data_IF_400234138050
#
_entry.id   IF_400234138050
#
_cell.length_a   1.000
_cell.length_b   1.000
_cell.length_c   1.000
_cell.angle_alpha   90.00
_cell.angle_beta   90.00
_cell.angle_gamma   90.00
#
_symmetry.space_group_name_H-M   'P 1'
#
loop_
_entity.id
_entity.type
_entity.pdbx_description
1 polymer ?
#
# COMPACT_ATOMS: atom_id res chain seq x y z
N UNK A 1 -51.77 -6.46 3.54
CA UNK A 1 -50.54 -6.37 2.79
C UNK A 1 -49.48 -6.50 4.11
N UNK A 2 -49.19 -6.83 4.81
CA UNK A 2 -48.54 -7.03 6.09
C UNK A 2 -47.81 -7.94 6.01
N UNK A 3 -47.85 -8.58 5.39
CA UNK A 3 -45.99 -9.80 5.02
C UNK A 3 -44.53 -9.06 4.17
N UNK A 4 -45.00 -7.75 3.51
CA UNK A 4 -44.03 -7.24 2.69
C UNK A 4 -43.19 -6.35 4.08
N UNK A 5 -44.26 -5.41 4.40
CA UNK A 5 -43.40 -4.92 5.76
C UNK A 5 -42.48 -5.97 6.76
N UNK A 6 -42.94 -7.29 6.96
CA UNK A 6 -42.32 -8.05 7.86
C UNK A 6 -41.28 -8.61 7.18
N UNK A 7 -41.25 -8.82 5.94
CA UNK A 7 -40.22 -9.43 5.40
C UNK A 7 -38.82 -7.91 5.22
N UNK A 8 -39.05 -6.68 4.95
CA UNK A 8 -38.47 -5.22 4.88
C UNK A 8 -37.51 -5.76 6.41
N UNK A 9 -38.76 -5.65 7.26
CA UNK A 9 -37.96 -5.02 8.78
C UNK A 9 -36.87 -6.53 8.69
N UNK A 10 -37.41 -8.02 8.73
CA UNK A 10 -35.96 -8.54 8.83
C UNK A 10 -34.95 -8.79 8.01
N UNK A 11 -34.93 -8.58 6.52
CA UNK A 11 -33.95 -7.53 5.64
C UNK A 11 -32.93 -6.48 6.50
N UNK A 12 -34.03 -5.65 7.28
CA UNK A 12 -33.51 -4.47 7.76
C UNK A 12 -32.49 -4.99 8.70
N UNK A 13 -32.77 -5.67 9.72
CA UNK A 13 -32.49 -6.64 11.38
C UNK A 13 -30.82 -7.41 10.77
N UNK A 14 -31.08 -7.76 9.40
CA UNK A 14 -29.66 -9.08 8.98
C UNK A 14 -29.31 -8.54 8.43
N UNK A 15 -29.12 -7.27 7.92
CA UNK A 15 -28.22 -5.88 7.18
C UNK A 15 -27.74 -5.48 8.29
N UNK A 16 -27.98 -4.85 9.12
CA UNK A 16 -27.63 -4.25 10.92
C UNK A 16 -26.61 -5.16 11.43
N UNK A 17 -27.23 -6.35 11.79
CA UNK A 17 -26.31 -7.93 12.30
C UNK A 17 -25.33 -8.08 11.24
N UNK A 18 -25.02 -8.39 10.30
CA UNK A 18 -24.07 -8.76 9.12
C UNK A 18 -23.22 -7.12 9.31
N UNK A 19 -23.64 -5.91 9.12
CA UNK A 19 -22.65 -4.75 9.17
C UNK A 19 -21.97 -5.09 10.75
N UNK A 20 -22.36 -5.11 11.39
CA UNK A 20 -21.79 -4.91 12.73
C UNK A 20 -20.66 -6.12 13.27
N UNK A 21 -21.10 -7.39 12.28
CA UNK A 21 -20.17 -7.99 12.99
C UNK A 21 -19.02 -8.21 11.86
N UNK A 22 -19.01 -7.88 10.66
CA UNK A 22 -18.10 -6.91 9.80
C UNK A 22 -16.96 -5.98 10.45
N UNK A 23 -17.79 -4.86 11.28
CA UNK A 23 -17.23 -4.08 11.72
C UNK A 23 -16.32 -4.56 12.68
N UNK A 24 -17.03 -5.67 13.33
CA UNK A 24 -15.97 -6.14 14.84
C UNK A 24 -15.08 -7.25 14.00
N UNK A 25 -15.24 -7.75 13.35
CA UNK A 25 -14.12 -8.56 12.80
C UNK A 25 -13.02 -7.66 11.67
N UNK A 26 -12.99 -6.33 11.04
CA UNK A 26 -11.77 -5.31 10.59
C UNK A 26 -11.72 -4.23 11.40
N UNK A 27 -12.41 -4.34 12.32
CA UNK A 27 -11.57 -2.98 13.52
C UNK A 27 -10.39 -3.49 13.80
N UNK A 28 -9.74 -4.69 14.73
CA UNK A 28 -8.86 -5.02 14.65
C UNK A 28 -7.64 -4.86 13.63
N UNK A 29 -7.77 -5.19 12.41
CA UNK A 29 -7.17 -4.88 11.26
C UNK A 29 -6.29 -3.81 11.26
N UNK A 30 -7.95 -2.67 11.24
CA UNK A 30 -7.30 -0.84 11.20
C UNK A 30 -6.85 -0.78 12.44
N UNK A 31 -6.86 -1.00 13.84
CA UNK A 31 -6.38 -0.47 14.57
C UNK A 31 -4.92 -1.05 14.34
N UNK A 32 -4.51 -2.29 14.35
CA UNK A 32 -3.39 -2.51 14.13
C UNK A 32 -2.42 -1.84 12.85
N UNK A 33 -3.27 -1.55 11.92
CA UNK A 33 -3.06 -0.61 10.23
C UNK A 33 -2.50 0.83 11.10
N UNK A 34 -3.81 1.36 11.68
CA UNK A 34 -3.25 2.96 12.33
C UNK A 34 -2.14 2.80 13.84
N UNK A 35 -1.57 1.69 14.56
CA UNK A 35 -0.52 1.53 15.49
C UNK A 35 0.98 1.36 14.54
N UNK A 36 0.65 0.79 13.38
CA UNK A 36 1.78 0.61 12.11
C UNK A 36 1.88 2.18 11.66
N UNK A 37 0.86 2.67 11.44
CA UNK A 37 1.37 3.84 10.52
C UNK A 37 1.75 5.22 11.61
N UNK A 38 1.37 5.27 13.12
CA UNK A 38 1.58 5.62 13.77
C UNK A 38 3.38 5.36 14.54
N UNK A 39 4.00 4.86 14.29
CA UNK A 39 5.55 4.07 14.46
C UNK A 39 6.02 3.73 13.18
N UNK A 40 5.78 4.32 11.87
CA UNK A 40 6.41 4.46 10.36
C UNK A 40 7.91 4.82 10.86
N UNK A 41 8.07 5.81 11.66
CA UNK A 41 9.13 5.86 11.77
C UNK A 41 10.56 4.59 12.53
N UNK A 42 9.79 3.65 12.79
CA UNK A 42 10.52 2.38 13.05
C UNK A 42 10.84 1.59 12.30
N UNK A 43 10.05 1.82 10.91
CA UNK A 43 10.03 0.82 9.78
C UNK A 43 11.28 1.13 9.31
N UNK A 44 12.18 -0.79 8.91
CA UNK A 44 13.42 -0.63 7.75
C UNK A 44 12.98 -1.11 6.85
N UNK A 45 13.29 -0.81 5.78
CA UNK A 45 13.02 -1.88 3.87
C UNK A 45 14.50 -2.45 4.39
N UNK A 46 13.84 -3.81 3.94
CA UNK A 46 14.88 -4.84 3.87
C UNK A 46 14.99 -5.04 2.30
N UNK A 47 15.43 -4.39 1.20
CA UNK A 47 15.09 -4.51 0.24
C UNK A 47 14.83 -5.85 -0.26
N UNK A 48 13.90 -6.21 -0.06
CA UNK A 48 13.31 -7.35 -0.41
C UNK A 48 12.63 -7.25 -2.04
N UNK A 49 12.75 -6.35 -2.38
CA UNK A 49 12.47 -6.17 -3.49
C UNK A 49 10.52 -6.69 -3.94
N UNK A 50 9.93 -6.94 -3.24
CA UNK A 50 8.56 -7.47 -3.38
C UNK A 50 7.03 -5.79 -3.49
N UNK A 51 7.97 -4.46 -3.31
CA UNK A 51 7.20 -3.35 -3.74
C UNK A 51 7.39 -3.42 -5.50
N UNK A 52 8.31 -3.69 -5.66
CA UNK A 52 8.59 -3.95 -7.12
C UNK A 52 8.13 -5.05 -8.11
N UNK A 53 8.07 -6.12 -7.14
CA UNK A 53 6.75 -7.24 -8.11
C UNK A 53 5.57 -6.75 -7.47
N UNK A 54 4.96 -6.27 -6.83
CA UNK A 54 3.33 -6.29 -6.69
C UNK A 54 2.71 -4.64 -7.47
N UNK A 55 4.15 -3.74 -6.99
CA UNK A 55 3.29 -2.51 -6.48
C UNK A 55 3.12 -1.55 -8.17
N UNK A 56 2.01 -0.66 -8.12
CA UNK A 56 2.31 -0.17 -9.55
C UNK A 56 2.59 1.46 -9.00
N UNK A 57 3.17 2.09 -10.10
CA UNK A 57 3.87 3.55 -9.45
C UNK A 57 3.06 4.42 -10.38
N UNK A 58 2.16 5.42 -9.91
CA UNK A 58 2.51 6.78 -10.49
C UNK A 58 3.86 7.45 -10.09
N UNK A 59 4.34 7.75 -11.33
CA UNK A 59 5.09 8.83 -11.50
C UNK A 59 5.14 10.40 -11.46
N UNK A 60 5.25 11.37 -10.54
CA UNK A 60 5.18 12.72 -10.80
C UNK A 60 6.75 12.62 -11.45
N UNK A 61 6.37 14.81 -11.90
CA UNK A 61 7.52 15.30 -12.36
C UNK A 61 8.58 15.29 -11.81
N UNK A 62 8.40 15.87 -10.48
CA UNK A 62 9.56 15.41 -9.12
C UNK A 62 10.46 14.13 -9.16
N UNK A 63 9.66 13.11 -9.15
CA UNK A 63 10.53 11.64 -9.20
C UNK A 63 11.24 11.34 -10.73
N UNK A 64 10.41 12.32 -11.91
CA UNK A 64 11.01 12.12 -13.10
C UNK A 64 12.79 12.53 -12.87
N UNK A 65 12.41 14.09 -12.42
CA UNK A 65 13.82 14.92 -12.33
C UNK A 65 14.86 14.06 -11.20
N UNK A 66 14.06 13.43 -10.32
CA UNK A 66 15.49 13.21 -9.39
C UNK A 66 15.84 11.99 -9.99
N UNK A 67 15.33 11.03 -10.63
CA UNK A 67 15.34 9.90 -11.61
C UNK A 67 16.41 10.18 -12.54
N UNK A 68 16.33 11.08 -13.89
CA UNK A 68 17.07 11.17 -14.46
C UNK A 68 18.37 12.30 -14.00
N UNK A 69 18.33 12.57 -12.82
CA UNK A 69 19.64 13.57 -12.07
C UNK A 69 20.10 12.31 -11.63
N UNK A 70 20.01 11.36 -11.49
CA UNK A 70 20.84 10.03 -11.09
C UNK A 70 21.23 8.90 -12.25
N UNK A 71 20.92 9.62 -13.39
CA UNK A 71 21.59 9.08 -14.64
C UNK A 71 20.25 7.93 -15.33
N UNK A 72 19.08 7.61 -14.92
CA UNK A 72 18.17 6.73 -15.59
C UNK A 72 17.52 7.61 -16.17
N UNK A 73 16.88 6.95 -17.75
CA UNK A 73 16.54 7.73 -18.85
C UNK A 73 15.68 7.20 -19.31
N UNK A 74 15.42 5.39 -19.22
CA UNK A 74 14.47 5.25 -19.61
C UNK A 74 13.61 4.31 -18.51
N UNK A 75 13.00 4.84 -17.26
CA UNK A 75 12.11 4.08 -16.37
C UNK A 75 10.80 4.36 -16.28
N UNK A 76 10.45 4.97 -17.36
CA UNK A 76 8.36 5.62 -17.25
C UNK A 76 7.54 4.79 -18.17
N UNK A 77 6.99 4.41 -18.50
CA UNK A 77 6.16 4.67 -19.59
C UNK A 77 5.82 5.46 -20.76
N UNK A 78 5.56 5.45 -21.75
CA UNK A 78 5.22 6.16 -23.11
C UNK A 78 5.20 7.46 -22.65
N UNK A 79 3.61 7.63 -21.50
CA UNK A 79 3.33 8.76 -21.11
C UNK A 79 3.72 9.53 -20.18
N UNK A 80 5.01 9.09 -19.80
CA UNK A 80 5.88 9.52 -18.40
C UNK A 80 5.03 9.79 -16.96
N UNK A 81 4.21 9.10 -16.74
CA UNK A 81 2.53 8.73 -15.66
C UNK A 81 3.21 7.61 -14.93
N UNK A 82 3.67 6.89 -15.33
CA UNK A 82 3.82 5.21 -15.09
C UNK A 82 4.76 4.83 -14.71
N UNK A 83 5.31 4.05 -13.61
CA UNK A 83 7.13 3.43 -13.93
C UNK A 83 6.88 2.33 -14.78
N UNK A 84 7.44 2.25 -15.33
CA UNK A 84 7.78 1.08 -16.39
C UNK A 84 7.97 -0.06 -15.87
N UNK A 85 7.42 -1.16 -16.30
CA UNK A 85 7.43 -2.89 -15.99
C UNK A 85 8.07 -3.32 -17.15
N UNK A 86 8.45 -4.45 -16.84
CA UNK A 86 9.05 -5.71 -17.82
C UNK A 86 8.74 -6.31 -16.92
N UNK A 87 7.97 -7.72 -17.65
CA UNK A 87 8.14 -8.99 -17.50
C UNK A 87 6.51 -9.10 -16.09
N UNK A 88 5.83 -7.60 -16.13
CA UNK A 88 4.68 -7.75 -14.66
C UNK A 88 5.75 -7.10 -13.68
N UNK A 89 7.08 -7.17 -13.85
CA UNK A 89 7.82 -6.54 -12.64
C UNK A 89 8.43 -5.16 -13.30
N UNK A 90 8.46 -4.08 -12.13
CA UNK A 90 9.24 -2.86 -11.55
C UNK A 90 10.22 -2.95 -12.58
N UNK A 91 10.92 -2.09 -13.57
CA UNK A 91 12.01 -2.05 -14.39
C UNK A 91 13.23 -2.13 -13.47
N UNK A 92 13.37 -1.48 -12.27
CA UNK A 92 14.38 -1.28 -10.96
C UNK A 92 14.38 -2.50 -10.34
N UNK A 93 13.91 -4.15 -10.73
CA UNK A 93 14.12 -5.13 -9.98
C UNK A 93 15.05 -5.61 -10.78
N UNK A 94 16.32 -6.02 -10.11
CA UNK A 94 17.70 -6.61 -10.22
C UNK A 94 18.25 -7.73 -9.28
N UNK A 95 17.98 -9.03 -9.12
CA UNK A 95 19.12 -9.49 -8.31
C UNK A 95 17.78 -9.82 -6.79
N UNK A 96 16.43 -9.52 -7.16
CA UNK A 96 15.63 -9.78 -5.92
C UNK A 96 15.29 -8.19 -5.04
N UNK A 97 16.37 -7.79 -6.21
CA UNK A 97 16.26 -6.05 -5.00
C UNK A 97 15.78 -4.52 -5.77
N UNK A 98 16.19 -3.97 -5.26
CA UNK A 98 15.37 -2.58 -5.78
C UNK A 98 17.32 -1.74 -6.38
N UNK A 99 17.54 -1.79 -7.61
CA UNK A 99 18.73 -1.29 -8.18
C UNK A 99 18.81 -0.04 -8.15
N UNK A 100 17.36 0.92 -8.41
CA UNK A 100 17.40 2.23 -8.02
C UNK A 100 16.88 2.94 -6.55
N UNK A 101 18.01 2.21 -5.55
CA UNK A 101 17.02 2.27 -4.40
C UNK A 101 17.57 3.72 -3.74
N UNK A 102 18.03 4.28 -4.22
CA UNK A 102 18.66 5.44 -3.57
C UNK A 102 17.73 6.48 -3.99
N UNK A 103 17.84 6.07 -5.24
CA UNK A 103 16.96 7.58 -6.20
C UNK A 103 15.13 7.20 -6.38
N UNK A 104 14.53 6.56 -5.46
CA UNK A 104 13.42 6.33 -4.84
C UNK A 104 12.57 7.31 -5.08
N UNK A 105 11.82 6.99 -5.82
CA UNK A 105 10.57 8.47 -5.60
C UNK A 105 9.67 8.74 -4.43
N UNK A 106 8.58 9.49 -4.49
CA UNK A 106 7.64 9.60 -3.53
C UNK A 106 7.10 8.49 -3.08
N UNK A 107 6.37 7.41 -4.32
CA UNK A 107 5.63 6.53 -3.58
C UNK A 107 6.51 5.50 -3.18
N UNK A 108 7.37 5.02 -3.61
CA UNK A 108 8.83 4.00 -3.33
C UNK A 108 9.36 4.43 -2.11
N UNK A 109 9.33 5.87 -1.49
CA UNK A 109 10.18 6.04 0.14
C UNK A 109 8.81 5.76 1.11
N UNK A 110 7.47 6.58 0.48
CA UNK A 110 6.29 6.42 1.63
C UNK A 110 5.90 4.49 2.03
N UNK A 111 5.89 3.87 0.99
CA UNK A 111 5.74 2.24 0.74
C UNK A 111 6.63 1.59 1.93
N UNK A 112 5.63 1.28 3.02
CA UNK A 112 4.58 0.41 3.00
C UNK A 112 3.17 1.20 3.40
N UNK A 113 3.83 2.55 3.71
CA UNK A 113 2.61 3.59 4.34
C UNK A 113 2.09 4.14 3.54
N UNK A 114 0.71 4.87 4.14
CA UNK A 114 -0.03 6.17 3.17
C UNK A 114 -0.63 7.24 4.12
N UNK A 115 -0.83 7.86 3.46
CA UNK A 115 -1.50 9.20 3.99
C UNK A 115 -2.54 9.05 3.60
N UNK A 116 -3.59 9.08 4.51
CA UNK A 116 -5.14 9.32 4.39
C UNK A 116 -5.60 10.22 5.53
N UNK A 117 -6.55 10.76 5.38
CA UNK A 117 -7.24 12.17 6.12
C UNK A 117 -6.06 13.13 7.14
N UNK A 118 -4.73 13.15 6.76
CA UNK A 118 -3.48 13.57 7.18
C UNK A 118 -3.15 12.55 8.46
N UNK A 119 -3.45 11.25 8.58
CA UNK A 119 -2.76 10.34 9.37
C UNK A 119 -1.65 9.07 7.85
N UNK A 120 -0.67 8.49 8.92
CA UNK A 120 -0.28 7.31 8.57
C UNK A 120 -1.27 6.45 8.48
N UNK A 121 -1.00 5.47 7.66
CA UNK A 121 -1.65 3.87 7.48
C UNK A 121 -0.88 3.29 7.30
N UNK A 122 -0.52 2.10 7.44
CA UNK A 122 0.62 0.87 6.81
C UNK A 122 -0.53 0.30 5.97
N UNK A 123 -0.33 0.09 4.26
CA UNK A 123 -1.15 -0.75 4.02
C UNK A 123 -0.71 -2.34 4.48
N UNK A 124 -1.87 -2.84 4.85
CA UNK A 124 -1.85 -4.08 4.92
C UNK A 124 -1.42 -5.01 4.17
N UNK A 125 0.00 -4.28 3.37
CA UNK A 125 0.72 -5.30 2.07
C UNK A 125 1.39 -6.45 3.04
N UNK A 126 0.56 -7.51 2.75
CA UNK A 126 1.13 -9.00 3.16
C UNK A 126 2.61 -9.36 2.90
N UNK A 127 3.27 -8.54 1.52
CA UNK A 127 4.18 -9.01 1.23
C UNK A 127 5.25 -8.19 1.44
N UNK A 128 5.62 -7.54 2.59
CA UNK A 128 6.64 -6.76 2.90
C UNK A 128 7.24 -7.32 4.35
N UNK A 129 8.54 -7.66 4.22
CA UNK A 129 8.72 -8.29 5.67
C UNK A 129 9.01 -7.60 6.59
N UNK A 130 9.74 -6.14 6.08
CA UNK A 130 9.60 -5.23 6.86
C UNK A 130 8.28 -4.80 7.89
N UNK A 131 7.49 -4.73 7.10
CA UNK A 131 6.18 -4.69 8.04
C UNK A 131 6.18 -5.78 9.24
N UNK A 132 6.59 -6.83 8.89
CA UNK A 132 6.46 -7.77 9.96
C UNK A 132 7.59 -7.72 10.96
N UNK A 133 8.64 -7.65 10.80
CA UNK A 133 9.83 -6.90 11.49
C UNK A 133 9.28 -6.01 12.39
N UNK A 134 8.44 -4.94 11.94
CA UNK A 134 7.52 -3.34 12.58
C UNK A 134 6.85 -3.95 13.63
N UNK A 135 5.91 -5.50 13.56
CA UNK A 135 5.06 -5.74 14.28
C UNK A 135 5.46 -5.94 15.44
N UNK A 136 6.61 -6.30 15.57
CA UNK A 136 7.17 -7.39 16.31
C UNK A 136 7.82 -6.51 17.88
N UNK A 137 7.88 -5.11 16.94
CA UNK A 137 7.91 -4.23 17.94
C UNK A 137 7.10 -3.76 18.22
N UNK A 138 5.37 -3.91 18.45
CA UNK A 138 4.27 -3.02 18.89
C UNK A 138 3.86 -3.92 20.31
#
# INVERSE_FOLDING_TARGET
>A
MDGLAGYFDMLYKLSVMLGFTIFLIKLPAWITCFRLGAKKDLFECRMCGNCCRFNIIDVNKKDVERFRADGYSEFTDENEKMMKRVNGRCIFLEDDKCSAHKSRGKVCREFPFQRIYGRWFCQEVQFCPGVDDLKKKL
#
